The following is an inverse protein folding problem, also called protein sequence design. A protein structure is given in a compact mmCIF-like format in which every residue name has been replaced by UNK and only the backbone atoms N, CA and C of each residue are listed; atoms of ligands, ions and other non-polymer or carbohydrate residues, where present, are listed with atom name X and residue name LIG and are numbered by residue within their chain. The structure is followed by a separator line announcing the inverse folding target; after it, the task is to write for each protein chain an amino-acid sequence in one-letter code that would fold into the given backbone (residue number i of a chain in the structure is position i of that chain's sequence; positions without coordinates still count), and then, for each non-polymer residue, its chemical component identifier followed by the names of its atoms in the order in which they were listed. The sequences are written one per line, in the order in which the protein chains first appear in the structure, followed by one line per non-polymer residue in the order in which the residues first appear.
data_IF_990577735697
#
_entry.id   IF_990577735697
#
_cell.length_a   1.000
_cell.length_b   1.000
_cell.length_c   1.000
_cell.angle_alpha   90.00
_cell.angle_beta   90.00
_cell.angle_gamma   90.00
#
_symmetry.space_group_name_H-M   'P 1'
#
loop_
_entity.id
_entity.type
_entity.pdbx_description
1 polymer ?
#
# COMPACT_ATOMS: atom_id res chain seq x y z
N UNK A 1 3.89 9.78 23.00
CA UNK A 1 3.92 8.98 21.24
C UNK A 1 4.44 9.65 20.18
N UNK A 2 5.76 8.99 19.84
CA UNK A 2 6.54 9.64 18.82
C UNK A 2 6.39 8.54 17.53
N UNK A 3 5.70 7.51 17.73
CA UNK A 3 5.46 6.62 16.24
C UNK A 3 4.49 6.63 15.39
N UNK A 4 4.81 6.20 14.02
CA UNK A 4 3.58 6.44 12.66
C UNK A 4 2.55 5.90 13.26
N UNK A 5 1.67 6.02 13.12
CA UNK A 5 0.53 5.47 13.11
C UNK A 5 -0.22 4.78 11.56
N UNK A 6 -0.39 5.79 10.99
CA UNK A 6 -0.91 5.68 9.61
C UNK A 6 0.09 5.54 8.37
N UNK A 7 -0.15 5.27 7.24
CA UNK A 7 0.56 5.07 6.17
C UNK A 7 -0.39 5.56 4.85
N UNK A 8 0.23 7.30 4.32
CA UNK A 8 -0.26 6.86 3.02
C UNK A 8 0.61 6.62 1.53
N UNK A 9 0.35 5.76 1.03
CA UNK A 9 1.36 5.50 -0.39
C UNK A 9 0.66 6.15 -1.44
N UNK A 10 1.24 7.31 -1.82
CA UNK A 10 0.93 7.39 -3.32
C UNK A 10 1.54 6.97 -4.52
N UNK A 11 0.85 6.46 -5.84
CA UNK A 11 1.30 5.10 -6.78
C UNK A 11 1.42 3.79 -6.18
N UNK A 12 0.35 2.68 -6.83
CA UNK A 12 0.32 1.89 -6.51
C UNK A 12 1.03 0.61 -7.63
N UNK A 13 2.03 1.17 -8.10
CA UNK A 13 2.70 0.44 -9.09
C UNK A 13 3.64 -1.02 -8.18
N UNK A 14 4.32 -1.44 -8.87
CA UNK A 14 4.98 -2.78 -7.71
C UNK A 14 5.93 -2.10 -6.74
N UNK A 15 6.41 -1.00 -6.64
CA UNK A 15 6.92 -0.37 -5.14
C UNK A 15 6.26 0.45 -4.39
N UNK A 16 4.98 0.60 -5.03
CA UNK A 16 4.29 1.17 -3.93
C UNK A 16 3.66 0.23 -3.28
N UNK A 17 3.03 -0.92 -3.58
CA UNK A 17 2.40 -1.89 -3.44
C UNK A 17 3.25 -2.59 -2.30
N UNK A 18 4.92 -3.21 -2.81
CA UNK A 18 5.50 -3.54 -1.92
C UNK A 18 5.68 -2.74 -0.56
N UNK A 19 6.30 -1.20 -0.51
CA UNK A 19 5.82 -0.21 0.28
C UNK A 19 4.76 -0.12 1.14
N UNK A 20 3.18 -0.68 0.62
CA UNK A 20 2.13 -0.69 1.77
C UNK A 20 2.33 -1.80 2.33
N UNK A 21 2.75 -3.19 1.54
CA UNK A 21 3.03 -4.07 2.52
C UNK A 21 3.44 -4.54 3.46
N UNK A 22 4.77 -3.93 3.30
CA UNK A 22 5.76 -3.56 4.14
C UNK A 22 4.84 -3.25 5.91
N UNK A 23 4.46 -1.45 5.63
CA UNK A 23 3.94 -1.39 6.79
C UNK A 23 2.42 -1.63 6.91
N UNK A 24 1.88 -2.31 6.08
CA UNK A 24 0.35 -3.17 6.75
C UNK A 24 0.70 -4.33 7.51
N UNK A 25 1.91 -5.36 7.02
CA UNK A 25 2.30 -6.32 7.97
C UNK A 25 2.81 -5.66 9.21
N UNK A 26 3.28 -4.69 9.31
CA UNK A 26 3.77 -4.13 10.74
C UNK A 26 2.34 -3.51 11.64
N UNK A 27 1.28 -3.97 11.24
CA UNK A 27 0.03 -3.78 11.74
C UNK A 27 -0.56 -2.24 11.72
N UNK A 28 0.38 -1.21 10.86
CA UNK A 28 -0.06 0.17 10.84
C UNK A 28 -1.25 0.51 9.94
N UNK A 29 -1.92 1.07 9.83
CA UNK A 29 -3.33 1.72 8.96
C UNK A 29 -2.77 2.02 8.18
N UNK A 30 -2.96 1.82 6.62
CA UNK A 30 -2.22 1.83 5.32
C UNK A 30 -3.53 2.56 4.32
N UNK A 31 -3.41 3.43 3.96
CA UNK A 31 -3.87 4.02 2.34
C UNK A 31 -3.21 4.44 0.90
N UNK A 32 -3.80 3.65 0.18
CA UNK A 32 -3.27 4.00 -1.18
C UNK A 32 -3.79 4.67 -2.18
N UNK A 33 -3.49 5.33 -2.50
CA UNK A 33 -4.22 6.66 -3.79
C UNK A 33 -3.45 6.07 -5.43
N UNK A 34 -4.01 6.37 -6.23
CA UNK A 34 -3.41 6.10 -7.48
C UNK A 34 -4.16 6.59 -8.99
N UNK A 35 -3.71 7.09 -9.66
CA UNK A 35 -4.55 7.86 -10.60
C UNK A 35 -4.93 7.12 -11.46
N UNK A 36 -4.02 5.63 -12.11
CA UNK A 36 -4.27 5.01 -13.15
C UNK A 36 -5.36 3.83 -12.46
N UNK A 37 -6.57 3.57 -13.08
CA UNK A 37 -6.90 2.28 -12.46
C UNK A 37 -7.01 1.24 -12.92
N UNK A 38 -6.22 0.88 -13.95
CA UNK A 38 -5.56 -0.06 -14.25
C UNK A 38 -4.56 -0.26 -13.27
N UNK A 39 -3.30 0.41 -12.89
CA UNK A 39 -2.26 0.03 -12.02
C UNK A 39 -3.07 0.44 -10.97
N UNK A 40 -4.15 0.69 -10.23
CA UNK A 40 -4.39 0.75 -9.48
C UNK A 40 -5.09 -1.08 -8.84
N UNK A 41 -5.68 -1.60 -9.84
CA UNK A 41 -5.74 -2.92 -9.83
C UNK A 41 -4.98 -3.57 -9.91
N UNK A 42 -4.11 -3.43 -10.54
CA UNK A 42 -2.63 -4.34 -10.75
C UNK A 42 -2.05 -4.50 -9.10
N UNK A 43 -1.63 -3.39 -9.09
CA UNK A 43 -1.49 -3.01 -7.33
C UNK A 43 -2.07 -3.53 -6.24
N UNK A 44 -3.30 -3.87 -6.31
CA UNK A 44 -4.18 -4.10 -5.21
C UNK A 44 -4.08 -6.05 -5.39
N UNK A 45 -4.24 -6.55 -6.75
CA UNK A 45 -4.00 -7.90 -6.74
C UNK A 45 -2.56 -8.51 -5.79
N UNK A 46 -1.23 -7.63 -6.31
CA UNK A 46 -0.41 -8.10 -5.93
C UNK A 46 -0.58 -8.12 -4.21
N UNK A 47 -1.23 -7.40 -3.35
CA UNK A 47 -1.59 -7.07 -1.86
C UNK A 47 -2.39 -8.32 -1.61
N UNK A 48 -3.27 -8.93 -2.60
CA UNK A 48 -4.42 -9.73 -2.24
C UNK A 48 -4.11 -10.70 -1.75
N UNK A 49 -2.72 -10.77 -2.76
CA UNK A 49 -1.95 -12.61 -2.59
C UNK A 49 -0.69 -12.51 -1.48
N UNK A 50 -0.44 -11.09 -0.88
CA UNK A 50 0.28 -11.33 -0.20
C UNK A 50 0.03 -10.65 1.27
N UNK A 51 -0.93 -10.00 1.62
CA UNK A 51 -1.81 -9.91 3.03
C UNK A 51 -2.27 -10.92 3.63
#
# INVERSE_FOLDING_TARGET
MTGVQTVGVVGLGAMGAGILEVFAKQGRQTTAVEIDQAALERGQAILKNSL
#
